data_IF_933362531121
#
_entry.id   IF_933362531121
#
_cell.length_a   1.000
_cell.length_b   1.000
_cell.length_c   1.000
_cell.angle_alpha   90.00
_cell.angle_beta   90.00
_cell.angle_gamma   90.00
#
_symmetry.space_group_name_H-M   'P 1'
#
loop_
_entity.id
_entity.type
_entity.pdbx_description
1 polymer ?
#
# COMPACT_ATOMS: atom_id res chain seq x y z
N UNK A 1 8.82 -17.30 -21.94
CA UNK A 1 9.17 -15.91 -22.01
C UNK A 1 8.03 -15.18 -21.28
N UNK A 2 8.49 -14.79 -20.32
CA UNK A 2 7.57 -14.43 -18.63
C UNK A 2 7.39 -12.55 -19.08
N UNK A 3 6.43 -12.21 -19.79
CA UNK A 3 6.11 -10.31 -19.91
C UNK A 3 6.37 -9.79 -18.97
N UNK A 4 7.11 -9.13 -18.18
CA UNK A 4 7.53 -8.29 -17.47
C UNK A 4 8.06 -7.03 -17.66
N UNK A 5 6.72 -6.53 -17.97
CA UNK A 5 6.20 -5.63 -18.68
C UNK A 5 5.00 -4.57 -18.76
N UNK A 6 3.99 -5.11 -18.46
CA UNK A 6 2.87 -4.23 -18.05
C UNK A 6 2.60 -3.56 -16.60
N UNK A 7 3.07 -3.89 -15.39
CA UNK A 7 2.46 -4.14 -14.35
C UNK A 7 2.67 -2.43 -13.47
N UNK A 8 3.98 -1.73 -14.74
CA UNK A 8 4.02 -0.25 -13.94
C UNK A 8 3.16 0.55 -13.97
N UNK A 9 1.97 0.50 -14.65
CA UNK A 9 0.89 1.43 -15.45
C UNK A 9 -0.53 1.64 -14.28
N UNK A 10 -0.40 0.02 -13.79
CA UNK A 10 -1.42 -0.31 -12.80
C UNK A 10 -1.08 -0.20 -11.39
N UNK A 11 0.46 0.14 -10.86
CA UNK A 11 0.63 0.31 -9.78
C UNK A 11 0.50 1.26 -9.57
N UNK A 12 0.44 2.64 -10.42
CA UNK A 12 0.24 4.01 -9.68
C UNK A 12 -1.35 4.30 -9.53
N UNK A 13 -1.97 3.45 -9.70
CA UNK A 13 -3.22 3.42 -9.39
C UNK A 13 -4.06 2.49 -8.00
N UNK A 14 -3.18 1.38 -7.95
CA UNK A 14 -3.47 0.80 -6.96
C UNK A 14 -3.21 1.38 -5.61
N UNK A 15 -1.66 1.92 -5.46
CA UNK A 15 -0.85 2.68 -4.89
C UNK A 15 -2.35 3.82 -4.22
N UNK A 16 -2.52 4.71 -4.92
CA UNK A 16 -3.00 6.09 -4.46
C UNK A 16 -4.27 5.52 -4.01
N UNK A 17 -4.70 4.79 -4.90
CA UNK A 17 -6.61 3.92 -4.05
C UNK A 17 -6.34 3.51 -2.90
N UNK A 18 -5.21 2.73 -2.50
CA UNK A 18 -4.74 1.99 -1.12
C UNK A 18 -4.42 3.29 -0.39
N UNK A 19 -3.66 4.28 -0.40
CA UNK A 19 -4.03 5.22 0.18
C UNK A 19 -5.68 6.12 0.55
N UNK A 20 -5.99 6.13 -0.18
CA UNK A 20 -7.76 6.68 -0.45
C UNK A 20 -7.98 5.96 0.78
N UNK A 21 -8.39 4.56 0.13
CA UNK A 21 -9.03 3.65 1.35
C UNK A 21 -8.49 3.45 2.36
N UNK A 22 -7.24 3.67 2.96
CA UNK A 22 -6.36 3.75 4.11
C UNK A 22 -6.82 5.18 4.70
N UNK A 23 -6.83 5.92 3.94
CA UNK A 23 -7.88 7.78 4.35
C UNK A 23 -9.28 7.57 5.31
N UNK A 24 -10.22 6.44 3.98
CA UNK A 24 -11.70 6.75 4.66
C UNK A 24 -11.58 5.61 6.16
N UNK A 25 -10.78 4.61 6.17
CA UNK A 25 -11.08 4.11 7.10
C UNK A 25 -10.10 4.82 8.49
N UNK A 26 -10.76 4.81 9.99
CA UNK A 26 -10.16 5.28 10.91
C UNK A 26 -8.72 4.89 11.13
N UNK A 27 -7.64 5.24 11.71
CA UNK A 27 -6.41 4.71 12.54
C UNK A 27 -6.17 3.47 12.60
N UNK A 28 -5.54 2.43 12.08
CA UNK A 28 -5.19 1.06 12.53
C UNK A 28 -4.17 1.30 13.45
N UNK A 29 -4.57 1.00 14.55
CA UNK A 29 -3.83 0.49 15.87
C UNK A 29 -2.29 -0.12 15.60
N UNK A 30 -2.13 -1.20 14.74
CA UNK A 30 -1.22 -2.11 14.41
C UNK A 30 -1.00 -2.23 13.23
N UNK A 31 0.20 -2.35 12.93
CA UNK A 31 0.82 -2.90 11.22
C UNK A 31 0.28 -4.20 10.47
N UNK A 32 0.03 -4.95 11.69
CA UNK A 32 -1.12 -6.43 11.40
C UNK A 32 -1.98 -6.36 11.00
N UNK A 33 -3.11 -5.24 11.62
CA UNK A 33 -4.47 -4.51 11.44
C UNK A 33 -4.60 -4.10 10.05
N UNK A 34 -3.40 -3.39 9.44
CA UNK A 34 -3.45 -2.82 8.14
C UNK A 34 -3.17 -3.98 6.80
N UNK A 35 -2.36 -5.14 7.56
CA UNK A 35 -2.13 -6.32 6.38
C UNK A 35 -2.95 -6.74 6.19
N UNK A 36 -3.86 -7.40 7.35
CA UNK A 36 -5.21 -8.18 7.29
C UNK A 36 -6.31 -7.32 6.52
N UNK A 37 -5.96 -5.88 6.94
CA UNK A 37 -7.02 -5.40 5.95
C UNK A 37 -6.84 -5.06 4.23
N UNK A 38 -5.29 -4.85 3.94
CA UNK A 38 -4.73 -5.18 2.34
C UNK A 38 -5.19 -6.64 1.76
N UNK A 39 -4.82 -7.79 2.77
CA UNK A 39 -4.98 -9.29 2.54
C UNK A 39 -6.78 -9.54 2.17
N UNK A 40 -7.61 -9.06 3.45
CA UNK A 40 -8.74 -9.25 3.28
C UNK A 40 -9.37 -8.69 2.80
N UNK A 41 -9.78 -7.24 2.76
CA UNK A 41 -10.39 -6.30 2.64
C UNK A 41 -10.35 -5.83 1.14
N UNK A 42 -9.11 -5.43 0.68
CA UNK A 42 -8.77 -5.28 -0.60
C UNK A 42 -8.27 -6.48 -1.40
N UNK A 43 -8.11 -8.08 -1.18
CA UNK A 43 -7.74 -9.11 -1.33
C UNK A 43 -6.25 -9.12 -2.34
N UNK A 44 -5.23 -8.28 -1.97
CA UNK A 44 -4.32 -7.63 -2.56
C UNK A 44 -2.90 -9.32 -1.51
N UNK A 45 -2.47 -9.94 -2.53
CA UNK A 45 -1.41 -10.85 -1.83
C UNK A 45 -0.03 -10.16 -1.62
N UNK A 46 0.50 -10.51 -0.76
CA UNK A 46 1.92 -10.28 -0.32
C UNK A 46 2.96 -10.18 -1.12
N UNK A 47 2.87 -10.77 -2.15
CA UNK A 47 3.56 -10.63 -3.54
C UNK A 47 3.14 -9.03 -4.38
N UNK A 48 2.09 -8.97 -4.22
CA UNK A 48 1.67 -7.52 -5.11
C UNK A 48 2.58 -6.73 -3.84
N UNK A 49 1.99 -6.44 -2.59
CA UNK A 49 2.74 -5.67 -1.76
C UNK A 49 4.06 -5.41 -2.22
N UNK A 50 5.32 -6.13 -2.38
CA UNK A 50 6.13 -6.29 -2.63
C UNK A 50 6.82 -5.63 -4.13
N UNK A 51 5.68 -5.77 -5.05
CA UNK A 51 5.75 -4.88 -6.10
C UNK A 51 5.19 -3.57 -5.77
N UNK A 52 5.02 -3.01 -4.92
CA UNK A 52 3.99 -2.06 -4.65
C UNK A 52 5.59 -0.70 -4.35
N UNK A 53 5.63 0.22 -4.73
CA UNK A 53 6.70 1.54 -4.67
C UNK A 53 6.46 2.08 -3.44
N UNK A 54 7.50 1.65 -2.71
CA UNK A 54 8.01 1.96 -1.39
C UNK A 54 7.84 3.95 -1.15
N UNK A 55 8.38 4.03 -2.63
CA UNK A 55 8.61 5.74 -2.65
C UNK A 55 7.28 6.57 -2.67
N UNK A 56 6.96 6.31 -3.90
CA UNK A 56 5.64 6.77 -4.05
C UNK A 56 4.34 6.69 -2.72
N UNK A 57 4.63 5.47 -1.75
CA UNK A 57 3.49 5.58 -0.49
C UNK A 57 4.44 6.50 0.33
N UNK A 58 5.40 6.97 0.45
CA UNK A 58 5.85 7.71 1.02
C UNK A 58 5.90 9.14 0.65
N UNK A 59 5.39 9.18 -0.57
CA UNK A 59 5.07 10.74 -1.22
C UNK A 59 3.60 11.16 -0.45
N UNK A 60 2.57 9.77 -1.32
CA UNK A 60 1.43 9.89 -0.83
C UNK A 60 1.22 10.41 0.77
N UNK A 61 2.00 9.22 1.49
CA UNK A 61 1.88 9.73 3.11
C UNK A 61 2.23 11.36 3.47
N UNK A 62 3.16 12.08 2.98
CA UNK A 62 3.28 13.12 2.93
C UNK A 62 1.88 14.12 2.64
N UNK A 63 1.43 13.75 1.43
CA UNK A 63 0.50 14.42 0.94
C UNK A 63 -0.65 14.39 1.98
N UNK A 64 -1.00 13.35 2.51
CA UNK A 64 -2.49 12.55 2.95
C UNK A 64 -2.21 13.06 4.33
N UNK A 65 -1.13 13.27 4.69
CA UNK A 65 -0.81 13.47 6.57
C UNK A 65 -1.37 12.32 7.92
N UNK A 66 -1.56 11.09 6.96
CA UNK A 66 -2.33 9.97 7.47
C UNK A 66 -1.35 8.96 8.64
N UNK A 67 -1.32 9.00 9.66
CA UNK A 67 -0.55 7.89 10.50
C UNK A 67 -0.65 6.79 9.86
N UNK A 68 -1.88 6.00 9.20
CA UNK A 68 -2.01 4.78 8.49
C UNK A 68 -1.03 4.46 7.72
N UNK A 69 -1.09 5.43 6.33
CA UNK A 69 0.41 5.52 5.28
C UNK A 69 1.47 5.58 5.70
N UNK A 70 2.01 6.15 6.72
CA UNK A 70 3.58 6.03 7.41
C UNK A 70 3.52 5.01 7.84
N UNK A 71 2.76 4.18 8.80
CA UNK A 71 2.73 2.75 8.80
C UNK A 71 2.85 1.43 8.01
N UNK A 72 2.27 2.01 6.69
CA UNK A 72 2.10 0.79 5.50
C UNK A 72 3.38 1.21 4.62
N UNK A 73 4.03 2.57 4.66
CA UNK A 73 5.44 2.78 4.28
C UNK A 73 6.70 2.08 4.88
N UNK A 74 6.34 2.09 6.03
CA UNK A 74 7.11 1.24 7.39
C UNK A 74 7.26 0.03 6.97
N UNK A 75 5.84 -0.89 6.55
CA UNK A 75 5.90 -2.30 6.50
C UNK A 75 6.25 -2.87 5.48
N UNK A 76 6.41 -1.85 4.30
CA UNK A 76 6.57 -2.39 2.79
C UNK A 76 8.40 -2.20 3.32
N UNK A 77 9.07 -1.39 3.47
CA UNK A 77 10.51 -0.83 3.90
C UNK A 77 10.67 -2.69 4.92
N UNK A 78 10.02 -3.36 5.52
CA UNK A 78 9.99 -4.43 6.26
C UNK A 78 10.04 -5.77 5.46
N UNK A 79 9.76 -6.08 4.23
CA UNK A 79 9.11 -7.18 3.38
C UNK A 79 10.25 -7.10 2.72
#
# INVERSE_FOLDING_TARGET
MLQEGDYFYRIAEVEKALCDQLYTVPPLPNTKELFLHLTENLRIEESELKKLDTLKICEYSAAYHSSNIKKLCSLLRRL
#
